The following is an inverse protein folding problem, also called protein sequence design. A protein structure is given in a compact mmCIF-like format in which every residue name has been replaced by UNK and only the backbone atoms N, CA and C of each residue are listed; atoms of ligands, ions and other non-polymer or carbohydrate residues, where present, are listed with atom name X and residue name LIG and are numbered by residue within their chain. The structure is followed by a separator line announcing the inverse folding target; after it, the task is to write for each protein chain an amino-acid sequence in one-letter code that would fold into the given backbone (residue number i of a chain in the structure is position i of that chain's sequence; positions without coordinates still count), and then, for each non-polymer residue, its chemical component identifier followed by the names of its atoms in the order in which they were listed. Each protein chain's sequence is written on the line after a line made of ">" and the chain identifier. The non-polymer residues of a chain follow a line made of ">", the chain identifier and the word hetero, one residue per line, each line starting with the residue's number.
data_IF_180393578794
#
_entry.id   IF_180393578794
#
_cell.length_a   1.000
_cell.length_b   1.000
_cell.length_c   1.000
_cell.angle_alpha   90.00
_cell.angle_beta   90.00
_cell.angle_gamma   90.00
#
_symmetry.space_group_name_H-M   'P 1'
#
loop_
_entity.id
_entity.type
_entity.pdbx_description
1 polymer ?
#
# COMPACT_ATOMS: atom_id res chain seq x y z
N UNK A 1 7.19 7.92 -7.91
CA UNK A 1 5.76 8.60 -6.81
C UNK A 1 4.85 7.65 -6.06
N UNK A 2 3.53 7.73 -7.09
CA UNK A 2 2.40 7.07 -6.38
C UNK A 2 2.62 5.65 -6.45
N UNK A 3 2.73 5.26 -7.61
CA UNK A 3 3.04 3.49 -7.85
C UNK A 3 4.27 2.94 -7.34
N UNK A 4 5.09 3.71 -6.84
CA UNK A 4 6.19 3.66 -6.00
C UNK A 4 5.83 3.24 -4.21
N UNK A 5 4.62 4.31 -4.02
CA UNK A 5 3.93 3.57 -2.75
C UNK A 5 4.27 1.87 -2.73
N UNK A 6 3.37 1.87 -3.54
CA UNK A 6 3.50 -0.05 -3.83
C UNK A 6 4.76 -0.64 -3.73
N UNK A 7 5.38 -0.48 -4.53
CA UNK A 7 6.22 -1.41 -5.17
C UNK A 7 7.50 -1.48 -4.15
N UNK A 8 7.73 -0.56 -3.33
CA UNK A 8 8.66 0.25 -2.53
C UNK A 8 8.15 -1.23 -1.20
N UNK A 9 7.09 -1.74 -0.93
CA UNK A 9 6.70 -2.44 0.35
C UNK A 9 5.97 -3.93 -0.50
N UNK A 10 6.77 -3.90 -1.46
CA UNK A 10 6.05 -5.21 -1.72
C UNK A 10 4.73 -5.65 -2.30
N UNK A 11 3.95 -4.50 -2.55
CA UNK A 11 2.44 -4.54 -2.41
C UNK A 11 2.29 -4.39 -4.47
N UNK A 12 2.15 -6.16 -4.38
CA UNK A 12 1.62 -6.33 -6.13
C UNK A 12 0.39 -5.38 -6.54
N UNK A 13 0.30 -5.32 -7.85
CA UNK A 13 -0.87 -4.89 -8.50
C UNK A 13 -1.26 -5.97 -9.37
N UNK A 14 -2.63 -6.19 -9.71
CA UNK A 14 -3.18 -7.30 -10.32
C UNK A 14 -3.73 -6.25 -11.30
N UNK A 15 -4.43 -5.12 -11.08
CA UNK A 15 -4.38 -4.23 -12.45
C UNK A 15 -4.38 -2.76 -12.09
N UNK A 16 -3.91 -2.42 -13.31
CA UNK A 16 -3.60 -0.79 -13.41
C UNK A 16 -4.27 0.05 -14.70
N UNK A 17 -5.34 0.93 -14.26
CA UNK A 17 -6.28 1.30 -15.66
C UNK A 17 -6.18 3.20 -15.39
N UNK A 18 -5.18 3.62 -16.31
CA UNK A 18 -5.77 5.31 -16.05
C UNK A 18 -7.13 5.67 -16.86
N UNK A 19 -8.04 6.46 -16.03
CA UNK A 19 -9.28 7.04 -16.90
C UNK A 19 -8.74 8.70 -16.56
N UNK A 20 -9.41 9.29 -18.08
CA UNK A 20 -9.40 10.96 -18.06
C UNK A 20 -10.48 11.34 -17.24
N UNK A 21 -9.98 12.43 -16.69
CA UNK A 21 -11.06 12.91 -15.54
C UNK A 21 -11.46 14.53 -16.89
N UNK A 22 -12.83 14.55 -17.16
CA UNK A 22 -13.53 15.34 -17.89
C UNK A 22 -13.67 17.01 -17.84
N UNK A 23 -12.62 17.35 -16.52
CA UNK A 23 -12.49 18.56 -16.00
C UNK A 23 -11.43 19.79 -16.51
N UNK A 24 -10.53 19.25 -17.11
CA UNK A 24 -9.39 19.52 -17.50
C UNK A 24 -8.11 18.50 -17.99
N UNK A 25 -7.59 19.42 -19.45
CA UNK A 25 -7.10 17.96 -20.09
C UNK A 25 -5.73 17.79 -19.42
N UNK A 26 -5.29 16.58 -19.77
CA UNK A 26 -3.60 16.56 -18.85
C UNK A 26 -4.14 15.57 -17.41
N UNK A 27 -5.23 15.59 -16.74
CA UNK A 27 -6.30 15.08 -15.62
C UNK A 27 -6.64 13.78 -15.67
N UNK A 28 -5.80 12.69 -15.05
CA UNK A 28 -5.96 11.41 -14.66
C UNK A 28 -6.15 10.59 -13.72
N UNK A 29 -7.23 10.04 -13.51
CA UNK A 29 -7.42 8.54 -12.50
C UNK A 29 -6.85 7.63 -12.68
N UNK A 30 -6.21 7.18 -11.89
CA UNK A 30 -6.06 5.58 -11.28
C UNK A 30 -6.89 4.64 -11.05
N UNK A 31 -7.35 3.61 -11.53
CA UNK A 31 -8.13 2.36 -10.65
C UNK A 31 -7.05 1.34 -10.46
N UNK A 32 -7.35 0.69 -9.06
CA UNK A 32 -5.68 -0.28 -8.86
C UNK A 32 -6.30 -1.31 -8.51
N UNK A 33 -6.19 -2.76 -8.84
CA UNK A 33 -6.26 -3.92 -7.76
C UNK A 33 -4.86 -4.06 -7.08
N UNK A 34 -4.64 -4.60 -6.24
CA UNK A 34 -3.62 -4.76 -5.02
C UNK A 34 -3.64 -6.12 -4.80
N UNK A 35 -2.65 -6.98 -4.55
CA UNK A 35 -2.70 -8.10 -3.54
C UNK A 35 -2.31 -8.06 -2.16
N UNK A 36 -2.99 -7.82 -1.63
CA UNK A 36 -3.57 -7.21 0.06
C UNK A 36 -4.71 -7.03 0.62
N UNK A 37 -4.97 -7.43 1.71
CA UNK A 37 -5.72 -6.37 2.38
C UNK A 37 -5.55 -5.21 3.25
N UNK A 38 -6.77 -4.81 3.73
CA UNK A 38 -5.97 -3.06 4.35
C UNK A 38 -6.01 -3.53 5.75
N UNK A 39 -6.04 -4.52 6.29
CA UNK A 39 -5.69 -4.69 7.78
C UNK A 39 -3.87 -5.72 7.00
N UNK A 40 -3.40 -5.52 6.35
CA UNK A 40 -1.95 -6.26 6.38
C UNK A 40 -1.07 -4.76 6.51
N UNK A 41 0.09 -4.99 7.19
CA UNK A 41 0.32 -3.91 7.73
C UNK A 41 1.58 -2.97 6.25
N UNK A 42 2.09 -3.99 5.60
CA UNK A 42 2.82 -2.97 4.10
C UNK A 42 1.43 -2.78 3.04
N UNK A 43 0.14 -3.01 3.27
CA UNK A 43 -1.03 -2.51 2.20
C UNK A 43 -1.24 -1.18 2.68
N UNK A 44 -1.44 -1.27 4.30
CA UNK A 44 -1.57 0.10 5.19
C UNK A 44 -0.74 1.11 4.94
N UNK A 45 0.64 0.67 4.93
CA UNK A 45 2.07 1.82 5.03
C UNK A 45 1.97 2.31 3.09
N UNK A 46 1.37 1.58 2.65
CA UNK A 46 1.85 1.78 1.06
C UNK A 46 0.49 2.95 1.29
N UNK A 47 -0.61 2.80 1.49
CA UNK A 47 -2.25 3.87 1.48
C UNK A 47 -1.69 5.47 2.16
N UNK A 48 -0.82 5.03 3.57
CA UNK A 48 -0.67 6.07 4.00
C UNK A 48 0.48 6.84 3.15
N UNK A 49 1.43 6.16 2.53
CA UNK A 49 2.36 6.98 1.46
C UNK A 49 1.56 7.37 0.20
N UNK A 50 0.31 6.81 -0.23
CA UNK A 50 -0.22 7.78 -1.29
C UNK A 50 -1.34 8.73 -0.94
N UNK A 51 -1.33 8.38 0.43
CA UNK A 51 -2.99 9.65 0.67
C UNK A 51 -1.86 10.59 0.89
N UNK A 52 -0.21 10.66 1.20
CA UNK A 52 0.44 12.14 1.11
C UNK A 52 0.56 12.87 0.22
N UNK A 53 0.79 12.23 -1.35
CA UNK A 53 0.98 12.52 -2.95
C UNK A 53 -0.80 12.90 -3.49
N UNK A 54 -1.38 12.33 -3.39
CA UNK A 54 -2.68 12.01 -3.76
C UNK A 54 -3.71 12.55 -2.95
N UNK A 55 -4.48 13.77 -2.48
CA UNK A 55 -5.69 14.28 -1.50
C UNK A 55 -6.83 13.40 -2.02
N UNK A 56 -7.03 12.77 -3.02
CA UNK A 56 -8.35 11.55 -4.02
C UNK A 56 -7.82 10.61 -4.05
N UNK A 57 -8.24 10.00 -2.81
CA UNK A 57 -8.16 8.88 -2.71
C UNK A 57 -9.32 7.68 -2.50
N UNK A 58 -10.28 7.06 -3.14
CA UNK A 58 -11.43 6.20 -2.73
C UNK A 58 -11.05 5.18 -3.11
N UNK A 59 -11.32 4.62 -1.22
CA UNK A 59 -11.11 2.91 -1.39
C UNK A 59 -12.24 2.05 -1.30
N UNK A 60 -12.21 1.54 -2.47
CA UNK A 60 -13.25 0.65 -2.71
C UNK A 60 -13.41 -0.83 -2.20
N UNK A 61 -12.80 -1.23 -1.02
CA UNK A 61 -12.65 -2.25 0.16
C UNK A 61 -11.88 -3.21 -0.38
N UNK A 62 -11.48 -4.02 1.00
CA UNK A 62 -10.97 -4.89 0.47
C UNK A 62 -11.45 -6.66 0.20
N UNK A 63 -11.84 -7.82 -0.31
CA UNK A 63 -12.53 -8.83 -0.57
C UNK A 63 -11.32 -10.32 -0.90
N UNK A 64 -11.75 -11.00 -0.88
CA UNK A 64 -11.13 -12.25 -0.99
C UNK A 64 -11.49 -12.45 -2.92
N UNK A 65 -10.12 -12.93 -2.65
CA UNK A 65 -9.84 -13.21 -4.94
C UNK A 65 -10.68 -14.42 -5.05
N UNK A 66 -11.15 -14.13 -5.91
CA UNK A 66 -12.08 -15.20 -6.71
C UNK A 66 -11.37 -16.44 -6.93
N UNK A 67 -10.43 -16.56 -7.46
CA UNK A 67 -9.71 -17.75 -7.47
C UNK A 67 -8.76 -18.80 -6.23
N UNK A 68 -8.89 -17.59 -4.60
CA UNK A 68 -8.36 -18.17 -3.88
C UNK A 68 -6.73 -18.64 -3.67
N UNK A 69 -6.57 -17.53 -4.57
CA UNK A 69 -4.56 -18.16 -4.27
C UNK A 69 -4.16 -17.60 -3.22
N UNK A 70 -3.91 -17.90 -2.42
CA UNK A 70 -3.20 -16.70 -1.26
C UNK A 70 -2.00 -16.04 -1.60
N UNK A 71 -1.82 -14.97 -0.93
CA UNK A 71 -0.34 -14.03 -1.75
C UNK A 71 0.52 -14.66 -1.03
N UNK A 72 1.84 -14.66 -1.53
CA UNK A 72 2.88 -14.87 -1.56
C UNK A 72 3.49 -13.94 -1.21
N UNK A 73 4.36 -13.42 -0.27
CA UNK A 73 4.93 -11.98 0.39
C UNK A 73 6.53 -12.68 0.81
N UNK A 74 7.68 -11.94 0.31
CA UNK A 74 8.72 -12.35 1.11
C UNK A 74 8.97 -11.69 2.67
N UNK A 75 10.25 -12.34 3.10
CA UNK A 75 10.11 -12.56 4.42
C UNK A 75 10.58 -10.49 5.04
N UNK A 76 10.92 -10.04 3.79
CA UNK A 76 10.97 -8.33 3.85
C UNK A 76 9.68 -7.53 4.00
N UNK A 77 8.75 -8.25 3.82
CA UNK A 77 7.67 -7.56 3.23
C UNK A 77 6.62 -7.87 4.30
N UNK A 78 6.61 -9.22 5.07
CA UNK A 78 5.51 -9.84 5.89
C UNK A 78 5.60 -8.52 7.22
N UNK A 79 4.33 -9.44 7.49
CA UNK A 79 3.20 -8.51 9.04
C UNK A 79 4.56 -8.19 9.75
N UNK A 80 5.12 -8.98 9.96
CA UNK A 80 6.05 -9.46 11.05
C UNK A 80 7.37 -8.55 11.11
N UNK A 81 7.95 -7.83 9.76
CA UNK A 81 8.83 -6.96 9.51
C UNK A 81 8.17 -6.06 9.46
N UNK A 82 7.12 -5.65 9.34
CA UNK A 82 6.71 -3.83 9.45
C UNK A 82 6.20 -3.64 11.00
N UNK A 83 6.02 -4.44 11.75
CA UNK A 83 5.92 -4.68 13.10
C UNK A 83 7.32 -4.36 13.82
N UNK A 84 8.52 -5.22 13.86
CA UNK A 84 9.42 -5.32 14.36
C UNK A 84 10.43 -3.93 13.83
N UNK A 85 10.06 -3.16 12.66
CA UNK A 85 10.57 -1.85 12.56
C UNK A 85 9.72 -0.91 13.12
N UNK A 86 8.67 -1.08 13.66
CA UNK A 86 7.72 0.08 14.35
C UNK A 86 8.26 -0.20 15.63
N UNK A 87 8.33 -1.45 16.46
CA UNK A 87 8.52 -1.47 17.53
C UNK A 87 10.19 -0.71 17.90
N UNK A 88 11.16 -0.94 17.01
CA UNK A 88 12.49 -0.24 16.89
C UNK A 88 12.25 1.05 17.08
N UNK A 89 11.70 1.49 16.12
CA UNK A 89 11.28 3.38 16.40
C UNK A 89 11.03 4.03 17.19
N UNK A 90 10.05 2.65 17.83
CA UNK A 90 9.35 3.39 19.11
C UNK A 90 10.51 2.93 20.41
N UNK A 91 11.17 2.51 20.02
CA UNK A 91 12.44 2.23 21.12
C UNK A 91 13.44 3.27 20.97
N UNK A 92 13.67 4.02 19.66
CA UNK A 92 14.30 4.57 19.48
C UNK A 92 13.83 6.54 20.37
N UNK A 93 12.30 6.61 19.89
CA UNK A 93 11.76 7.70 20.22
C UNK A 93 11.64 7.90 21.92
N UNK A 94 11.38 6.01 22.68
CA UNK A 94 11.42 6.37 23.73
C UNK A 94 12.68 6.58 24.45
N UNK A 95 14.04 6.47 23.60
CA UNK A 95 15.40 6.33 24.07
C UNK A 95 16.14 5.10 25.10
N UNK A 96 15.28 3.74 24.67
CA UNK A 96 15.36 2.78 25.46
C UNK A 96 15.96 1.62 24.26
N UNK A 97 16.71 1.97 23.02
CA UNK A 97 17.08 0.95 21.98
C UNK A 97 18.14 1.26 22.01
N UNK A 98 19.31 0.64 22.57
CA UNK A 98 20.28 0.18 22.69
C UNK A 98 20.70 0.33 20.39
#
# INVERSE_FOLDING_TARGET
>A
EMLEQFATRGVNMSLLESRPIGDELGRYRFIIDLDGHILDERVADALLGLKRFSPNVIFLGSYPRADRQPITVSEHYDNDAFVDARDWLRGLIAGTAD
#
